data_IF_163164958900
#
_entry.id   IF_163164958900
#
_cell.length_a   1.000
_cell.length_b   1.000
_cell.length_c   1.000
_cell.angle_alpha   90.00
_cell.angle_beta   90.00
_cell.angle_gamma   90.00
#
_symmetry.space_group_name_H-M   'P 1'
#
loop_
_entity.id
_entity.type
_entity.pdbx_description
1 polymer ?
#
# COMPACT_ATOMS: atom_id res chain seq x y z
N UNK A 1 -28.22 34.42 53.47
CA UNK A 1 -28.63 34.46 52.42
C UNK A 1 -28.43 32.74 52.08
N UNK A 2 -29.40 31.73 51.83
CA UNK A 2 -29.78 30.52 51.29
C UNK A 2 -28.38 30.40 50.28
N UNK A 3 -27.33 29.32 50.00
CA UNK A 3 -26.64 28.92 49.38
C UNK A 3 -26.99 29.15 47.75
N UNK A 4 -26.23 29.35 46.87
CA UNK A 4 -27.11 29.49 45.40
C UNK A 4 -27.04 28.03 45.25
N UNK A 5 -27.94 26.88 45.13
CA UNK A 5 -27.68 26.12 44.48
C UNK A 5 -27.05 26.02 43.10
N UNK A 6 -26.21 25.03 43.29
CA UNK A 6 -25.59 24.72 41.88
C UNK A 6 -26.27 24.15 40.74
N UNK A 7 -26.61 25.42 39.98
CA UNK A 7 -27.31 24.42 38.69
C UNK A 7 -27.03 23.71 37.92
N UNK A 8 -27.31 22.55 38.47
CA UNK A 8 -26.97 21.14 37.75
C UNK A 8 -27.72 20.93 36.66
N UNK A 9 -27.81 22.21 35.17
CA UNK A 9 -27.95 21.52 34.05
C UNK A 9 -27.92 19.86 33.53
N UNK A 10 -28.38 19.47 34.34
CA UNK A 10 -28.16 17.90 33.88
C UNK A 10 -28.91 17.32 32.64
N UNK A 11 -28.20 17.42 31.61
CA UNK A 11 -28.88 17.25 30.08
C UNK A 11 -29.41 16.09 30.06
N UNK A 12 -30.82 15.46 29.75
CA UNK A 12 -31.02 14.26 29.97
C UNK A 12 -29.99 13.11 29.38
N UNK A 13 -30.17 12.21 30.01
CA UNK A 13 -29.50 10.61 29.88
C UNK A 13 -29.71 10.85 28.07
N UNK A 14 -31.22 10.75 27.72
CA UNK A 14 -31.39 10.15 26.25
C UNK A 14 -30.32 11.20 25.29
N UNK A 15 -30.03 12.42 25.55
CA UNK A 15 -29.44 13.36 24.68
C UNK A 15 -27.97 12.95 25.00
N UNK A 16 -27.65 12.62 25.77
CA UNK A 16 -25.86 11.88 25.82
C UNK A 16 -26.25 11.00 24.88
N UNK A 17 -26.43 9.69 25.30
CA UNK A 17 -26.25 8.60 24.16
C UNK A 17 -26.81 9.16 23.10
N UNK A 18 -27.53 9.95 22.76
CA UNK A 18 -27.52 10.01 21.33
C UNK A 18 -26.79 10.81 20.47
N UNK A 19 -25.73 11.76 21.74
CA UNK A 19 -24.77 12.72 21.28
C UNK A 19 -23.50 11.50 20.95
N UNK A 20 -23.63 10.25 22.12
CA UNK A 20 -22.54 9.31 22.09
C UNK A 20 -22.64 8.52 20.72
N UNK A 21 -24.15 7.79 20.62
CA UNK A 21 -24.29 6.94 19.72
C UNK A 21 -23.95 8.03 17.84
N UNK A 22 -23.83 9.18 17.92
CA UNK A 22 -23.87 10.18 16.39
C UNK A 22 -21.87 10.11 16.19
N UNK A 23 -21.63 10.04 18.17
CA UNK A 23 -19.87 10.39 17.55
C UNK A 23 -19.21 9.04 17.02
N UNK A 24 -19.72 8.22 17.96
CA UNK A 24 -19.41 6.30 17.21
C UNK A 24 -19.41 6.51 16.10
N UNK A 25 -20.87 6.64 14.81
CA UNK A 25 -20.81 6.33 13.78
C UNK A 25 -20.42 7.31 13.16
N UNK A 26 -20.26 8.63 13.02
CA UNK A 26 -20.33 9.63 12.26
C UNK A 26 -19.01 10.17 12.30
N UNK A 27 -17.78 9.25 13.43
CA UNK A 27 -16.48 9.61 13.35
C UNK A 27 -15.50 8.57 13.80
N UNK A 28 -16.01 8.03 14.77
CA UNK A 28 -14.73 6.66 14.97
C UNK A 28 -14.96 5.13 14.10
N UNK A 29 -16.01 5.03 13.60
CA UNK A 29 -16.04 3.90 12.76
C UNK A 29 -15.56 4.75 11.36
N UNK A 30 -16.22 5.89 11.29
CA UNK A 30 -15.36 6.47 9.65
C UNK A 30 -14.08 6.32 9.59
N UNK A 31 -12.82 6.83 11.25
CA UNK A 31 -11.45 6.49 10.90
C UNK A 31 -11.38 5.38 11.26
N UNK A 32 -11.76 4.52 11.96
CA UNK A 32 -11.82 3.22 11.94
C UNK A 32 -11.25 2.79 10.54
N UNK A 33 -12.03 2.90 9.65
CA UNK A 33 -12.39 2.45 8.49
C UNK A 33 -11.20 2.90 7.44
N UNK A 34 -11.34 4.45 7.70
CA UNK A 34 -10.17 5.02 6.79
C UNK A 34 -8.50 4.57 7.04
N UNK A 35 -8.45 4.51 8.57
CA UNK A 35 -7.26 3.97 9.45
C UNK A 35 -6.96 2.36 8.56
N UNK A 36 -8.03 1.66 8.71
CA UNK A 36 -8.01 0.06 7.94
C UNK A 36 -7.56 0.16 6.38
N UNK A 37 -7.84 1.14 5.72
CA UNK A 37 -7.95 1.43 4.11
C UNK A 37 -6.72 1.78 3.59
N UNK A 38 -6.20 2.66 5.06
CA UNK A 38 -4.94 3.11 4.80
C UNK A 38 -3.66 1.96 4.92
N UNK A 39 -3.87 1.00 6.08
CA UNK A 39 -2.70 -0.15 5.98
C UNK A 39 -3.32 -0.91 4.87
N UNK A 40 -4.44 -1.30 4.15
CA UNK A 40 -4.25 -2.27 3.35
C UNK A 40 -3.73 -1.89 2.40
N UNK A 41 -3.97 -0.54 1.25
CA UNK A 41 -2.99 0.14 0.09
C UNK A 41 -1.40 -0.47 0.46
N UNK A 42 -0.89 -0.39 1.98
CA UNK A 42 0.62 -0.28 2.02
C UNK A 42 0.82 -1.79 2.16
N UNK A 43 -0.43 -2.92 2.31
CA UNK A 43 0.40 -4.39 1.94
C UNK A 43 -0.09 -4.42 0.50
N UNK A 44 -1.38 -3.95 -0.25
CA UNK A 44 -0.98 -4.18 -1.66
C UNK A 44 0.66 -3.52 -1.91
N UNK A 45 1.04 -2.72 -1.48
CA UNK A 45 2.51 -2.14 -2.14
C UNK A 45 3.28 -3.16 -1.93
N UNK A 46 3.31 -3.52 -0.70
CA UNK A 46 4.10 -4.74 -0.38
C UNK A 46 4.51 -6.00 -0.96
N UNK A 47 2.79 -6.60 -1.40
CA UNK A 47 2.30 -7.65 -2.47
C UNK A 47 3.39 -7.47 -3.36
N UNK A 48 3.51 -5.89 -4.26
CA UNK A 48 4.09 -5.96 -5.39
C UNK A 48 5.91 -5.98 -5.47
N UNK A 49 6.05 -5.40 -4.12
CA UNK A 49 7.77 -5.35 -3.69
C UNK A 49 8.00 -7.10 -3.44
N UNK A 50 7.19 -7.71 -3.11
CA UNK A 50 7.58 -9.09 -2.65
C UNK A 50 7.22 -10.03 -4.67
N UNK A 51 6.20 -9.78 -5.38
CA UNK A 51 6.04 -10.24 -6.46
C UNK A 51 7.43 -10.14 -7.67
N UNK A 52 8.08 -8.73 -7.11
CA UNK A 52 9.38 -8.24 -7.89
C UNK A 52 10.72 -8.83 -6.93
N UNK A 53 10.67 -9.59 -6.14
CA UNK A 53 11.85 -9.98 -5.23
C UNK A 53 11.74 -11.29 -5.98
N UNK A 54 10.66 -11.89 -6.08
CA UNK A 54 10.83 -13.48 -6.63
C UNK A 54 10.89 -13.38 -8.37
N UNK A 55 11.02 -12.83 -8.80
CA UNK A 55 11.33 -12.43 -10.20
C UNK A 55 12.73 -12.38 -9.97
N UNK A 56 13.39 -10.98 -9.56
CA UNK A 56 14.50 -10.73 -9.76
C UNK A 56 15.42 -12.69 -8.75
N UNK A 57 14.98 -13.46 -8.17
CA UNK A 57 15.30 -14.36 -7.69
C UNK A 57 15.21 -15.49 -8.45
N UNK A 58 14.20 -15.36 -9.32
CA UNK A 58 14.34 -16.86 -10.61
C UNK A 58 15.26 -16.37 -11.62
N UNK A 59 15.54 -15.16 -12.14
CA UNK A 59 16.59 -14.54 -13.09
C UNK A 59 17.76 -14.74 -12.69
N UNK A 60 18.04 -14.86 -11.20
CA UNK A 60 19.51 -15.47 -10.57
C UNK A 60 19.50 -16.62 -10.73
N UNK A 61 19.34 -17.22 -10.37
CA UNK A 61 19.06 -18.81 -9.77
C UNK A 61 19.27 -19.81 -11.45
N UNK A 62 18.43 -18.72 -12.48
CA UNK A 62 18.24 -19.81 -13.56
C UNK A 62 19.43 -18.94 -14.78
N UNK A 63 20.21 -18.48 -13.98
CA UNK A 63 21.38 -17.58 -15.02
C UNK A 63 20.99 -17.11 -16.20
N UNK A 64 19.65 -16.73 -16.45
CA UNK A 64 19.05 -16.60 -17.76
C UNK A 64 19.79 -15.09 -18.38
N UNK A 65 20.36 -15.26 -19.29
CA UNK A 65 20.99 -14.22 -20.67
C UNK A 65 20.25 -13.99 -20.96
N UNK A 66 19.08 -14.28 -21.24
CA UNK A 66 18.21 -13.93 -22.24
C UNK A 66 16.43 -14.25 -21.55
N UNK A 67 15.83 -13.44 -21.31
CA UNK A 67 14.22 -13.36 -20.53
C UNK A 67 13.62 -12.88 -21.64
N UNK A 68 12.27 -13.79 -22.39
CA UNK A 68 11.28 -13.17 -23.65
C UNK A 68 10.06 -13.03 -21.95
N UNK A 69 9.87 -11.55 -21.80
CA UNK A 69 8.66 -11.18 -21.65
C UNK A 69 7.31 -11.12 -21.91
N UNK A 70 6.55 -11.20 -21.85
CA UNK A 70 5.17 -10.74 -22.66
C UNK A 70 4.60 -9.68 -22.02
N UNK A 71 4.75 -8.04 -22.12
CA UNK A 71 4.29 -7.03 -21.60
C UNK A 71 3.01 -6.72 -22.30
N UNK A 72 2.02 -6.75 -21.46
CA UNK A 72 0.54 -5.97 -21.36
C UNK A 72 0.23 -4.94 -22.36
N UNK A 73 0.20 -4.83 -23.10
CA UNK A 73 0.28 -3.31 -23.40
C UNK A 73 -1.34 -2.64 -23.26
N UNK A 74 -2.59 -3.28 -22.89
CA UNK A 74 -4.08 -3.25 -22.80
C UNK A 74 -4.79 -4.31 -23.96
N UNK A 75 -5.46 -4.49 -22.93
CA UNK A 75 -6.68 -4.89 -24.09
C UNK A 75 -6.72 -6.79 -24.61
N UNK A 76 -5.65 -7.34 -23.77
CA UNK A 76 -5.30 -8.46 -23.74
C UNK A 76 -3.61 -8.46 -24.78
N UNK A 77 -3.97 -7.88 -25.51
CA UNK A 77 -2.29 -7.54 -26.74
C UNK A 77 -1.39 -7.48 -26.04
N UNK A 78 -0.32 -8.86 -26.56
CA UNK A 78 0.90 -8.60 -25.56
C UNK A 78 1.83 -8.58 -26.91
N UNK A 79 3.05 -7.40 -26.60
CA UNK A 79 4.04 -7.79 -27.25
C UNK A 79 5.37 -8.37 -26.71
N UNK A 80 6.16 -9.52 -27.75
CA UNK A 80 7.29 -10.01 -27.06
C UNK A 80 8.49 -8.96 -27.69
N UNK A 81 8.51 -8.35 -26.40
CA UNK A 81 10.12 -7.97 -26.03
C UNK A 81 11.25 -8.18 -25.75
N UNK A 82 11.95 -8.22 -26.77
CA UNK A 82 13.48 -8.60 -26.70
C UNK A 82 14.28 -7.20 -26.36
N UNK A 83 14.27 -7.58 -24.64
CA UNK A 83 15.51 -6.20 -24.58
C UNK A 83 16.53 -6.68 -24.85
N UNK A 84 17.03 -5.19 -25.07
CA UNK A 84 18.56 -5.55 -25.84
C UNK A 84 19.17 -3.88 -25.06
N UNK A 85 20.09 -4.11 -24.21
CA UNK A 85 20.34 -3.16 -23.60
C UNK A 85 21.78 -2.74 -24.08
N UNK A 86 21.63 -1.48 -25.05
CA UNK A 86 22.90 -0.92 -25.61
C UNK A 86 23.67 0.25 -24.65
N UNK A 87 24.80 -0.59 -24.85
CA UNK A 87 26.30 0.16 -23.60
C UNK A 87 26.40 1.36 -24.54
N UNK A 88 25.85 2.81 -23.78
CA UNK A 88 26.61 3.81 -24.45
C UNK A 88 27.69 4.18 -23.91
N UNK A 89 28.94 4.14 -24.92
CA UNK A 89 29.92 4.74 -24.67
C UNK A 89 29.68 6.63 -24.23
N UNK A 90 28.96 6.83 -23.97
CA UNK A 90 28.76 8.56 -23.39
C UNK A 90 28.80 9.49 -24.79
N UNK A 91 27.84 9.08 -25.65
CA UNK A 91 27.24 9.89 -25.71
C UNK A 91 25.77 10.14 -26.61
N UNK A 92 24.74 10.94 -26.04
CA UNK A 92 23.39 11.49 -26.41
C UNK A 92 22.78 10.18 -25.98
N UNK A 93 21.73 10.49 -25.38
CA UNK A 93 20.24 9.43 -25.12
C UNK A 93 19.18 9.49 -25.76
N UNK A 94 18.91 8.57 -26.59
CA UNK A 94 17.14 8.75 -26.62
C UNK A 94 16.74 6.94 -26.93
N UNK A 95 15.71 6.67 -26.30
CA UNK A 95 14.61 5.66 -26.57
C UNK A 95 14.37 5.25 -28.00
N UNK A 96 15.04 4.31 -29.10
CA UNK A 96 14.98 4.07 -29.80
C UNK A 96 14.18 3.30 -29.69
N UNK A 97 12.54 3.25 -29.75
CA UNK A 97 11.34 2.29 -30.11
C UNK A 97 11.84 2.13 -31.78
N UNK A 98 11.94 0.70 -31.85
CA UNK A 98 12.42 0.20 -33.16
C UNK A 98 11.19 0.49 -34.00
N UNK A 99 11.40 1.59 -35.02
CA UNK A 99 10.27 1.55 -35.75
C UNK A 99 10.67 0.37 -37.20
N UNK A 100 9.77 -0.60 -37.26
CA UNK A 100 10.02 -1.63 -38.12
C UNK A 100 10.47 -0.84 -39.86
N UNK A 101 12.31 -1.80 -39.48
CA UNK A 101 12.84 -1.49 -40.83
C UNK A 101 13.89 -2.78 -41.35
N UNK A 102 13.09 -3.99 -42.00
CA UNK A 102 14.18 -4.58 -43.02
C UNK A 102 15.82 -3.45 -43.30
N UNK A 103 16.51 -3.70 -43.03
CA UNK A 103 17.67 -3.50 -44.04
C UNK A 103 18.90 -3.63 -43.23
N UNK A 104 19.83 -4.61 -43.59
CA UNK A 104 21.12 -5.18 -42.96
C UNK A 104 22.19 -3.80 -42.81
N UNK A 105 22.68 -4.63 -41.94
CA UNK A 105 23.88 -3.86 -41.91
C UNK A 105 25.05 -4.96 -41.33
N UNK A 106 26.22 -4.99 -41.82
CA UNK A 106 27.22 -6.29 -41.27
C UNK A 106 28.04 -5.16 -40.15
N UNK A 107 28.26 -5.35 -39.00
CA UNK A 107 30.01 -5.19 -38.62
C UNK A 107 29.50 -5.54 -36.94
N UNK A 108 29.89 -7.26 -36.73
CA UNK A 108 30.09 -7.02 -35.57
C UNK A 108 29.91 -6.26 -34.32
N UNK A 109 29.00 -6.35 -33.62
CA UNK A 109 28.46 -6.36 -32.24
C UNK A 109 27.53 -7.50 -31.68
N UNK A 110 27.61 -8.48 -31.24
CA UNK A 110 26.52 -9.51 -30.52
C UNK A 110 26.21 -8.69 -29.31
N UNK A 111 25.29 -7.91 -29.63
CA UNK A 111 24.45 -7.55 -28.26
C UNK A 111 24.09 -8.75 -27.52
N UNK A 112 25.08 -9.19 -26.40
CA UNK A 112 24.64 -10.07 -25.69
C UNK A 112 23.33 -9.13 -24.80
N UNK A 113 22.11 -9.36 -24.74
CA UNK A 113 21.30 -9.23 -23.82
C UNK A 113 21.94 -9.34 -22.08
N UNK A 114 21.97 -8.65 -21.14
CA UNK A 114 22.40 -8.54 -20.30
C UNK A 114 21.67 -8.12 -18.96
N UNK A 115 21.66 -9.28 -18.33
CA UNK A 115 20.48 -8.95 -16.96
C UNK A 115 21.13 -8.60 -15.63
N UNK A 116 22.31 -8.35 -15.87
CA UNK A 116 22.88 -7.96 -14.46
C UNK A 116 22.69 -6.32 -14.30
N UNK A 117 21.85 -5.98 -14.73
CA UNK A 117 21.31 -4.69 -14.35
C UNK A 117 19.54 -4.65 -14.95
N UNK A 118 19.09 -3.79 -13.50
CA UNK A 118 17.85 -3.78 -13.60
C UNK A 118 17.43 -2.10 -14.20
N UNK A 119 16.80 -1.55 -13.76
CA UNK A 119 15.93 -0.02 -13.82
C UNK A 119 14.84 0.03 -13.06
N UNK A 120 15.25 0.62 -11.90
CA UNK A 120 14.07 0.56 -10.66
C UNK A 120 13.49 1.90 -10.91
N UNK A 121 12.37 2.03 -10.62
CA UNK A 121 11.34 3.63 -10.93
C UNK A 121 11.44 4.01 -9.03
N UNK A 122 12.33 4.83 -8.87
CA UNK A 122 12.12 5.73 -7.57
C UNK A 122 11.42 6.65 -7.16
N UNK A 123 10.91 7.24 -8.32
CA UNK A 123 9.97 8.21 -7.58
C UNK A 123 10.07 9.60 -9.20
N UNK A 124 8.48 10.35 -9.40
CA UNK A 124 8.85 11.57 -10.19
C UNK A 124 9.57 10.78 -11.88
N UNK A 125 9.48 9.77 -12.13
CA UNK A 125 9.83 9.31 -14.11
C UNK A 125 11.33 9.26 -13.36
N UNK A 126 11.90 9.32 -12.38
CA UNK A 126 13.38 8.66 -12.89
C UNK A 126 13.50 7.05 -12.38
N UNK A 127 14.24 6.69 -13.42
CA UNK A 127 14.46 5.52 -12.68
C UNK A 127 16.52 5.47 -12.44
N UNK A 128 16.62 4.52 -11.69
CA UNK A 128 17.88 3.81 -11.39
C UNK A 128 18.52 3.27 -11.70
N UNK A 129 19.50 2.68 -12.46
CA UNK A 129 20.33 1.18 -12.96
C UNK A 129 20.65 0.70 -11.42
N UNK A 130 20.54 -0.17 -11.14
CA UNK A 130 20.98 -1.53 -10.11
C UNK A 130 20.90 -2.68 -10.38
N UNK A 131 22.20 -3.26 -9.43
CA UNK A 131 22.41 -4.54 -10.14
C UNK A 131 21.44 -5.67 -9.33
N UNK A 132 20.86 -6.76 -9.55
CA UNK A 132 20.12 -7.69 -9.08
C UNK A 132 20.15 -7.95 -7.57
N UNK A 133 21.66 -8.14 -6.90
CA UNK A 133 21.91 -7.89 -5.66
C UNK A 133 21.16 -6.72 -5.02
N UNK A 134 22.15 -5.06 -5.49
CA UNK A 134 21.50 -4.26 -5.09
C UNK A 134 19.84 -3.97 -4.99
N UNK A 135 19.15 -4.39 -6.09
CA UNK A 135 17.55 -4.70 -6.33
C UNK A 135 17.47 -5.67 -4.76
N UNK A 136 17.73 -6.37 -5.06
CA UNK A 136 17.30 -7.31 -3.67
C UNK A 136 17.22 -6.31 -2.53
N UNK A 137 18.42 -5.97 -2.22
CA UNK A 137 18.64 -4.94 -0.65
C UNK A 137 17.84 -3.96 -0.79
N UNK A 138 17.36 -3.24 -2.15
CA UNK A 138 16.57 -2.44 -2.18
C UNK A 138 15.17 -2.61 -1.68
N UNK A 139 14.44 -3.60 -2.40
CA UNK A 139 13.28 -4.29 -1.64
C UNK A 139 13.23 -4.40 -0.90
N UNK A 140 14.02 -4.92 -0.08
CA UNK A 140 13.80 -5.38 1.34
C UNK A 140 13.98 -4.70 2.26
N UNK A 141 14.94 -3.38 2.01
CA UNK A 141 14.60 -1.95 2.82
C UNK A 141 13.37 -1.56 2.34
N UNK A 142 12.54 -0.85 1.70
CA UNK A 142 11.58 -1.38 1.53
C UNK A 142 10.62 -1.55 1.59
N UNK A 143 10.62 -2.76 1.52
CA UNK A 143 9.27 -3.68 2.23
C UNK A 143 9.58 -3.34 3.68
N UNK A 144 10.67 -3.72 4.54
CA UNK A 144 10.36 -3.40 5.76
C UNK A 144 10.17 -2.17 6.51
N UNK A 145 10.02 -0.94 5.54
CA UNK A 145 9.88 0.32 5.50
C UNK A 145 8.37 0.48 5.83
N UNK A 146 7.74 -0.07 4.80
CA UNK A 146 6.33 -0.31 4.21
C UNK A 146 5.36 -1.29 5.41
N UNK A 147 5.96 -2.40 5.82
CA UNK A 147 5.58 -2.74 6.90
C UNK A 147 5.65 -2.20 8.13
N UNK A 148 6.59 -1.45 8.38
CA UNK A 148 6.24 -0.60 9.81
C UNK A 148 5.28 0.20 9.55
N UNK A 149 4.98 0.96 8.52
CA UNK A 149 3.66 2.04 8.53
C UNK A 149 2.68 1.04 8.63
N UNK A 150 2.82 -0.17 8.04
CA UNK A 150 1.53 -0.78 8.10
C UNK A 150 0.96 -1.36 9.82
N UNK A 151 1.69 -1.81 10.58
CA UNK A 151 1.88 -1.84 12.08
C UNK A 151 1.62 -0.57 12.36
N UNK A 152 1.93 0.54 12.23
CA UNK A 152 1.93 1.76 13.16
C UNK A 152 -0.33 2.04 12.73
N UNK A 153 -0.33 1.73 11.50
CA UNK A 153 -1.72 2.00 10.96
C UNK A 153 -2.68 0.25 11.88
N UNK A 154 -2.13 -0.57 12.09
CA UNK A 154 -2.60 -1.43 12.92
C UNK A 154 -2.90 -1.11 13.96
N UNK A 155 -1.97 -0.85 14.78
CA UNK A 155 -1.61 -0.37 16.05
C UNK A 155 -2.98 1.05 16.47
N UNK A 156 -2.78 2.11 15.14
CA UNK A 156 -4.03 3.00 15.46
C UNK A 156 -5.45 2.58 15.32
N UNK A 157 -5.78 1.52 14.37
CA UNK A 157 -7.22 0.69 14.51
C UNK A 157 -7.74 0.16 15.54
N UNK A 158 -6.26 -0.51 16.35
CA UNK A 158 -6.47 -1.19 17.39
C UNK A 158 -6.88 -0.52 18.85
N UNK A 159 -6.09 1.00 18.85
CA UNK A 159 -7.02 2.29 19.68
C UNK A 159 -8.15 2.61 19.59
N UNK A 160 -8.71 3.00 18.18
CA UNK A 160 -9.87 3.19 17.72
C UNK A 160 -10.72 1.76 17.94
N UNK A 161 -10.33 0.88 17.51
CA UNK A 161 -11.35 -0.31 18.36
C UNK A 161 -11.77 -0.81 19.62
N UNK A 162 -10.47 0.06 20.33
CA UNK A 162 -10.85 -0.40 22.11
C UNK A 162 -11.51 0.57 22.10
N UNK A 163 -11.86 1.83 21.70
CA UNK A 163 -12.71 3.65 22.24
C UNK A 163 -14.24 2.82 22.06
N UNK A 164 -14.29 2.57 20.34
CA UNK A 164 -15.55 2.68 20.42
C UNK A 164 -16.23 0.73 21.25
N UNK A 165 -15.40 -0.06 21.71
CA UNK A 165 -15.94 -0.61 22.74
C UNK A 165 -16.12 -0.40 23.69
N UNK A 166 -15.32 0.40 24.35
CA UNK A 166 -16.09 0.87 25.03
C UNK A 166 -17.02 2.14 25.84
N UNK A 167 -16.64 2.90 24.77
CA UNK A 167 -18.45 3.69 24.65
C UNK A 167 -19.52 2.95 24.33
N UNK A 168 -19.64 1.54 23.76
CA UNK A 168 -20.69 0.92 23.57
C UNK A 168 -21.16 0.07 24.93
N UNK A 169 -20.50 -0.06 25.35
CA UNK A 169 -20.23 -0.71 26.77
C UNK A 169 -21.04 0.16 27.66
N UNK A 170 -20.37 1.10 28.20
CA UNK A 170 -20.70 2.43 28.44
C UNK A 170 -22.29 2.42 28.39
N UNK A 171 -22.45 2.93 27.00
CA UNK A 171 -23.82 3.19 26.52
C UNK A 171 -25.10 1.80 26.84
N UNK A 172 -24.64 0.60 26.98
CA UNK A 172 -25.57 -0.28 26.94
C UNK A 172 -25.65 -0.56 28.47
N UNK A 173 -24.49 -0.33 29.28
CA UNK A 173 -24.98 -0.53 30.93
C UNK A 173 -26.04 0.87 31.55
N UNK A 174 -25.68 2.25 30.60
CA UNK A 174 -26.62 2.93 31.19
C UNK A 174 -27.95 2.68 31.04
N UNK A 175 -28.18 2.10 29.74
CA UNK A 175 -29.70 1.71 29.11
C UNK A 175 -30.15 0.29 29.79
N UNK A 176 -29.60 -0.57 30.25
CA UNK A 176 -29.77 -1.67 31.36
C UNK A 176 -30.58 -1.10 32.64
N UNK A 177 -29.34 0.06 32.77
CA UNK A 177 -30.30 0.54 33.70
C UNK A 177 -31.43 1.17 34.13
N UNK A 178 -31.70 2.22 32.85
CA UNK A 178 -32.97 2.59 32.64
C UNK A 178 -34.18 1.47 32.15
N UNK A 179 -33.86 0.47 32.39
CA UNK A 179 -34.97 -0.92 32.03
C UNK A 179 -34.96 -0.57 30.95
N UNK A 180 -34.03 -0.55 29.65
CA UNK A 180 -35.09 0.10 28.44
C UNK A 180 -34.02 -1.30 27.50
N UNK A 181 -34.74 -1.66 26.61
CA UNK A 181 -33.95 -2.68 25.56
C UNK A 181 -32.64 -1.84 25.13
N UNK A 182 -31.44 -2.50 25.26
CA UNK A 182 -30.20 -1.74 24.86
C UNK A 182 -30.56 -2.26 23.17
N UNK A 183 -30.04 -1.56 22.21
CA UNK A 183 -29.78 -1.79 20.67
C UNK A 183 -28.74 -2.93 20.44
N UNK A 184 -29.22 -3.95 19.94
CA UNK A 184 -27.96 -5.10 19.54
C UNK A 184 -26.92 -3.79 18.70
N UNK A 185 -25.86 -3.75 19.03
CA UNK A 185 -24.91 -3.32 17.89
C UNK A 185 -23.90 -4.63 17.22
N UNK A 186 -24.00 -4.42 16.47
CA UNK A 186 -23.19 -6.00 15.21
C UNK A 186 -21.64 -5.64 15.69
N UNK A 187 -21.26 -6.44 15.96
CA UNK A 187 -19.60 -6.58 16.19
C UNK A 187 -19.17 -6.48 14.62
N UNK A 188 -17.95 -5.64 15.22
CA UNK A 188 -17.11 -5.29 14.22
C UNK A 188 -15.68 -6.00 13.89
#
# INVERSE_FOLDING_TARGET
>A
MPPKDPSTDTEPIAVKLAKYDKFVNDKLKVDLQKTLEARDKLYDTISEYLKLKSQIEVIQENNLKEMKTMVDLGSNFYVQAKMYVIGLDNTYGYVKIIAFQLSFHPLGSHCRPDTTYIYVNVGFGFHVQMTLEEAKNFVGKKEAQLQKRADKHTEEAAKIRANIKLVLEAMSEILQLEGKQAPRYEPW
#
